data_IF_910694874708
#
_entry.id   IF_910694874708
#
_cell.length_a   1.000
_cell.length_b   1.000
_cell.length_c   1.000
_cell.angle_alpha   90.00
_cell.angle_beta   90.00
_cell.angle_gamma   90.00
#
_symmetry.space_group_name_H-M   'P 1'
#
loop_
_entity.id
_entity.type
_entity.pdbx_description
1 polymer ?
#
# COMPACT_ATOMS: atom_id res chain seq x y z
N UNK A 1 -61.61 27.24 -39.08
CA UNK A 1 -60.43 28.01 -38.35
C UNK A 1 -59.71 26.68 -37.54
N UNK A 2 -58.17 26.67 -38.28
CA UNK A 2 -57.26 26.14 -37.74
C UNK A 2 -56.22 26.08 -36.28
N UNK A 3 -56.24 26.21 -35.26
CA UNK A 3 -55.42 26.57 -33.98
C UNK A 3 -53.96 25.83 -34.54
N UNK A 4 -52.66 26.52 -34.73
CA UNK A 4 -51.32 25.93 -34.73
C UNK A 4 -50.75 25.51 -33.15
N UNK A 5 -51.12 24.21 -32.76
CA UNK A 5 -50.39 23.98 -31.46
C UNK A 5 -48.57 24.28 -31.95
N UNK A 6 -48.13 25.46 -31.15
CA UNK A 6 -46.72 25.34 -31.13
C UNK A 6 -46.24 24.72 -30.11
N UNK A 7 -45.51 23.49 -30.48
CA UNK A 7 -44.71 23.01 -29.48
C UNK A 7 -43.81 23.81 -29.24
N UNK A 8 -43.16 24.54 -28.20
CA UNK A 8 -42.01 24.97 -28.05
C UNK A 8 -41.16 23.60 -27.35
N UNK A 9 -40.46 23.04 -27.79
CA UNK A 9 -39.55 21.94 -27.17
C UNK A 9 -38.24 22.39 -26.25
N UNK A 10 -38.31 22.44 -24.86
CA UNK A 10 -37.90 23.13 -23.62
C UNK A 10 -36.02 22.17 -24.56
N UNK A 11 -35.55 22.68 -25.01
CA UNK A 11 -34.35 21.99 -25.08
C UNK A 11 -33.25 22.31 -23.78
N UNK A 12 -33.56 21.53 -22.72
CA UNK A 12 -32.61 21.05 -21.49
C UNK A 12 -31.26 21.31 -22.03
N UNK A 13 -30.63 22.13 -21.76
CA UNK A 13 -29.01 22.41 -22.52
C UNK A 13 -28.32 20.91 -21.00
N UNK A 14 -28.15 20.30 -21.87
CA UNK A 14 -27.73 18.54 -21.09
C UNK A 14 -26.03 19.54 -20.68
N UNK A 15 -25.53 19.31 -19.62
CA UNK A 15 -24.25 19.67 -19.02
C UNK A 15 -23.56 18.84 -19.77
N UNK A 16 -22.34 19.34 -19.98
CA UNK A 16 -21.39 19.42 -21.04
C UNK A 16 -20.81 18.32 -20.42
N UNK A 17 -21.19 17.12 -21.33
CA UNK A 17 -20.26 15.53 -21.16
C UNK A 17 -19.06 15.56 -21.59
N UNK A 18 -18.17 16.56 -21.39
CA UNK A 18 -16.68 16.29 -21.26
C UNK A 18 -16.50 14.63 -22.05
N UNK A 19 -16.76 14.32 -23.17
CA UNK A 19 -16.41 13.16 -23.86
C UNK A 19 -14.82 12.82 -23.32
N UNK A 20 -14.64 12.10 -22.49
CA UNK A 20 -13.40 11.71 -22.22
C UNK A 20 -13.18 10.74 -22.96
N UNK A 21 -12.45 10.99 -24.02
CA UNK A 21 -11.98 9.40 -24.91
C UNK A 21 -11.47 8.37 -24.63
N UNK A 22 -12.59 7.72 -24.40
CA UNK A 22 -12.19 6.10 -23.99
C UNK A 22 -10.24 5.61 -23.78
N UNK A 23 -9.26 6.64 -23.95
CA UNK A 23 -8.47 6.25 -24.33
C UNK A 23 -7.70 5.48 -23.09
N UNK A 24 -7.84 4.31 -23.05
CA UNK A 24 -7.12 3.30 -22.37
C UNK A 24 -5.45 3.84 -21.90
N UNK A 25 -5.66 3.86 -20.36
CA UNK A 25 -4.02 4.60 -20.10
C UNK A 25 -3.04 3.33 -20.30
N UNK A 26 -1.85 3.95 -20.22
CA UNK A 26 -0.70 3.12 -20.81
C UNK A 26 -0.39 2.34 -19.18
N UNK A 27 -0.02 1.11 -19.08
CA UNK A 27 -0.18 0.12 -17.92
C UNK A 27 1.06 0.76 -16.86
N UNK A 28 2.30 1.48 -17.82
CA UNK A 28 3.35 2.02 -16.97
C UNK A 28 2.95 3.39 -15.99
N UNK A 29 1.65 3.72 -16.24
CA UNK A 29 1.30 4.81 -15.19
C UNK A 29 0.85 4.02 -13.93
N UNK A 30 0.38 3.36 -14.01
CA UNK A 30 -0.16 2.09 -12.99
C UNK A 30 1.46 1.46 -12.22
N UNK A 31 2.25 1.44 -12.60
CA UNK A 31 3.83 0.71 -12.03
C UNK A 31 3.93 1.11 -10.44
N UNK A 32 4.09 2.84 -9.68
CA UNK A 32 4.20 3.05 -8.41
C UNK A 32 2.74 2.03 -7.14
N UNK A 33 1.22 2.37 -7.98
CA UNK A 33 0.44 1.58 -7.05
C UNK A 33 0.62 -0.13 -7.28
N UNK A 34 1.07 -0.58 -8.01
CA UNK A 34 1.06 -1.76 -8.49
C UNK A 34 2.42 -2.36 -7.71
N UNK A 35 3.32 -1.49 -7.42
CA UNK A 35 4.67 -2.23 -6.47
C UNK A 35 4.31 -2.18 -5.59
N UNK A 36 3.09 -1.01 -5.09
CA UNK A 36 3.03 -0.91 -3.44
C UNK A 36 2.00 -1.98 -3.07
N UNK A 37 1.23 -2.36 -3.82
CA UNK A 37 0.16 -3.61 -3.90
C UNK A 37 1.28 -5.10 -4.08
N UNK A 38 2.03 -4.95 -4.67
CA UNK A 38 2.31 -6.47 -5.21
C UNK A 38 4.43 -6.92 -4.43
N UNK A 39 4.33 -5.54 -4.94
CA UNK A 39 6.31 -5.83 -4.49
C UNK A 39 6.48 -5.41 -2.82
N UNK A 40 6.29 -3.99 -2.08
CA UNK A 40 7.11 -3.29 -1.36
C UNK A 40 6.32 -4.01 -0.07
N UNK A 41 5.21 -5.04 0.14
CA UNK A 41 4.86 -5.90 1.26
C UNK A 41 5.93 -6.86 1.16
N UNK A 42 7.34 -7.17 0.13
CA UNK A 42 7.63 -8.52 -0.08
C UNK A 42 9.05 -8.13 0.86
N UNK A 43 9.43 -6.79 0.11
CA UNK A 43 10.90 -6.05 1.08
C UNK A 43 11.30 -6.66 2.37
N UNK A 44 12.04 -7.08 2.82
CA UNK A 44 12.95 -7.78 4.00
C UNK A 44 14.24 -7.08 3.96
N UNK A 45 14.54 -6.30 4.34
CA UNK A 45 16.10 -5.81 4.42
C UNK A 45 16.56 -5.14 5.53
N UNK A 46 17.81 -5.66 6.44
CA UNK A 46 18.15 -4.74 7.12
C UNK A 46 18.18 -3.27 7.17
N UNK A 47 18.16 -2.52 8.72
CA UNK A 47 18.49 -1.08 8.89
C UNK A 47 18.77 -1.18 10.26
N UNK A 48 19.49 -0.86 10.33
CA UNK A 48 19.92 -0.10 12.23
C UNK A 48 19.30 1.10 12.26
N UNK A 49 18.73 1.17 13.46
CA UNK A 49 18.04 2.20 13.85
C UNK A 49 18.45 2.72 14.75
N UNK A 50 19.35 3.67 15.24
CA UNK A 50 19.56 4.05 16.59
C UNK A 50 18.56 4.69 17.57
N UNK A 51 18.41 4.36 18.49
CA UNK A 51 17.11 4.59 19.76
C UNK A 51 17.60 5.54 20.41
N UNK A 52 17.35 6.84 20.69
CA UNK A 52 17.57 8.09 21.67
C UNK A 52 16.28 8.75 21.82
N UNK A 53 16.11 9.26 22.49
CA UNK A 53 14.96 10.38 23.26
C UNK A 53 14.17 9.33 23.74
N UNK A 54 12.89 10.17 23.51
CA UNK A 54 11.53 9.23 23.88
C UNK A 54 11.14 7.62 22.98
N UNK A 55 11.87 7.68 22.27
CA UNK A 55 11.84 6.17 21.53
C UNK A 55 12.78 4.77 22.72
N UNK A 56 13.73 5.52 22.92
CA UNK A 56 14.77 4.55 23.69
C UNK A 56 14.18 4.25 25.03
N UNK A 57 13.31 5.14 25.78
CA UNK A 57 13.25 5.87 26.98
C UNK A 57 11.79 4.42 27.20
N UNK A 58 11.22 4.33 26.10
CA UNK A 58 9.83 3.43 25.72
C UNK A 58 10.09 2.55 25.38
N UNK A 59 11.45 2.04 24.70
CA UNK A 59 11.88 0.71 24.19
C UNK A 59 12.27 0.11 25.61
N UNK A 60 11.56 -1.27 26.08
CA UNK A 60 11.28 -1.89 27.38
C UNK A 60 12.92 -2.98 26.96
N UNK A 61 13.46 -2.58 25.84
CA UNK A 61 15.03 -3.73 26.12
C UNK A 61 15.87 -3.09 26.60
N UNK A 62 16.01 -1.53 26.75
CA UNK A 62 16.95 -0.94 27.34
C UNK A 62 17.91 -0.73 25.91
N UNK A 63 17.88 -1.57 24.60
CA UNK A 63 18.88 -1.25 23.54
C UNK A 63 19.08 0.13 22.86
N UNK A 64 20.16 0.48 22.82
CA UNK A 64 20.67 1.91 21.87
C UNK A 64 20.03 1.31 20.58
N UNK A 65 20.35 0.38 19.75
CA UNK A 65 20.50 0.34 18.57
C UNK A 65 19.43 -0.58 18.28
N UNK A 66 18.37 -0.64 17.27
CA UNK A 66 17.69 -2.19 16.49
C UNK A 66 17.81 -1.97 15.60
N UNK A 67 17.97 -3.45 15.21
CA UNK A 67 17.94 -3.63 13.56
C UNK A 67 16.87 -3.78 13.01
N UNK A 68 16.12 -3.45 12.35
CA UNK A 68 14.96 -3.60 11.52
C UNK A 68 14.80 -4.47 10.33
N UNK A 69 14.19 -4.87 9.96
CA UNK A 69 14.16 -6.02 8.42
C UNK A 69 13.22 -6.02 8.14
N UNK A 70 11.75 -5.54 8.38
CA UNK A 70 10.56 -5.48 7.73
C UNK A 70 9.70 -4.45 7.80
N UNK A 71 9.60 -3.57 8.30
CA UNK A 71 8.81 -2.34 8.54
C UNK A 71 9.86 -0.99 7.98
N UNK A 72 10.93 -1.12 8.21
CA UNK A 72 11.19 0.87 7.68
C UNK A 72 11.55 0.82 6.06
N UNK A 73 11.88 -0.03 5.09
CA UNK A 73 11.98 0.05 3.73
C UNK A 73 10.55 0.29 3.62
N UNK A 74 9.67 -0.66 3.78
CA UNK A 74 8.57 -0.45 3.41
C UNK A 74 7.64 0.48 3.75
N UNK A 75 7.93 1.27 4.28
CA UNK A 75 7.56 2.82 5.03
C UNK A 75 7.53 3.91 3.94
N UNK A 76 9.08 3.69 4.04
CA UNK A 76 9.76 4.67 2.98
C UNK A 76 9.39 4.53 1.77
N UNK A 77 9.76 3.46 1.27
CA UNK A 77 8.85 3.02 -0.39
C UNK A 77 7.50 2.79 -0.21
N UNK A 78 6.32 3.15 0.41
CA UNK A 78 4.98 3.70 0.14
C UNK A 78 4.87 5.14 0.19
N UNK A 79 5.64 6.55 0.85
CA UNK A 79 5.97 7.53 0.79
C UNK A 79 6.27 7.71 -0.41
N UNK A 80 7.38 7.30 -0.79
CA UNK A 80 7.92 7.66 -2.13
C UNK A 80 7.24 7.20 -3.66
N UNK A 81 6.46 6.05 -3.39
CA UNK A 81 6.00 5.52 -4.57
C UNK A 81 4.65 6.44 -4.96
N UNK A 82 4.17 6.71 -3.46
CA UNK A 82 2.87 7.62 -3.37
C UNK A 82 2.90 8.80 -4.25
N UNK A 83 4.09 9.56 -3.61
CA UNK A 83 4.47 10.59 -3.97
C UNK A 83 4.65 10.68 -5.71
N UNK A 84 5.16 9.82 -6.30
CA UNK A 84 5.65 9.83 -7.64
C UNK A 84 4.37 9.58 -8.22
N UNK A 85 3.61 8.37 -7.67
CA UNK A 85 2.19 8.02 -8.20
C UNK A 85 1.14 9.73 -8.10
N UNK A 86 1.32 10.23 -7.10
CA UNK A 86 0.63 11.71 -7.18
C UNK A 86 1.40 12.38 -8.49
N UNK A 87 2.48 12.58 -8.29
CA UNK A 87 2.94 13.54 -9.54
C UNK A 87 2.26 13.12 -11.14
N UNK A 88 2.25 11.71 -10.89
CA UNK A 88 2.11 11.06 -12.54
C UNK A 88 0.31 11.46 -12.52
N UNK A 89 -0.43 11.38 -11.14
CA UNK A 89 -2.07 11.17 -11.43
C UNK A 89 -2.33 13.16 -12.04
N UNK A 90 -1.42 13.77 -11.07
CA UNK A 90 -1.57 15.63 -11.29
C UNK A 90 -0.86 16.11 -12.72
N UNK A 91 0.06 15.64 -13.69
CA UNK A 91 0.41 15.24 -14.70
C UNK A 91 -0.78 14.97 -15.38
N UNK A 92 -1.61 13.50 -15.56
CA UNK A 92 -2.43 13.10 -16.11
C UNK A 92 -3.66 13.62 -16.36
N UNK A 93 -3.96 14.34 -15.03
CA UNK A 93 -5.23 15.44 -14.86
C UNK A 93 -4.96 16.90 -15.69
N UNK A 94 -3.50 17.38 -15.66
CA UNK A 94 -3.58 18.64 -16.43
C UNK A 94 -3.60 18.42 -17.47
N UNK A 95 -3.14 17.19 -18.27
CA UNK A 95 -3.45 17.19 -19.67
C UNK A 95 -4.96 16.38 -20.02
N UNK A 96 -5.90 16.59 -19.14
CA UNK A 96 -7.14 16.11 -19.52
C UNK A 96 -7.28 14.74 -19.81
N UNK A 97 -6.18 13.82 -19.57
CA UNK A 97 -5.84 12.29 -19.90
C UNK A 97 -6.92 11.72 -18.69
N UNK A 98 -6.79 12.13 -17.87
CA UNK A 98 -7.60 11.24 -16.34
C UNK A 98 -8.33 12.31 -15.53
N UNK A 99 -9.70 12.21 -15.67
CA UNK A 99 -10.42 12.78 -14.59
C UNK A 99 -10.81 12.55 -13.62
N UNK A 100 -11.03 13.77 -12.73
CA UNK A 100 -11.53 13.65 -11.06
C UNK A 100 -12.88 12.66 -10.93
N UNK A 101 -12.85 11.84 -10.39
CA UNK A 101 -14.36 11.08 -10.35
C UNK A 101 -14.56 12.11 -8.66
N UNK A 102 -16.19 12.35 -9.52
CA UNK A 102 -16.52 13.15 -8.05
C UNK A 102 -17.29 12.37 -6.90
N UNK A 103 -16.58 11.59 -6.47
CA UNK A 103 -17.12 10.59 -5.37
C UNK A 103 -17.35 10.92 -3.72
N UNK A 104 -17.45 12.12 -3.68
CA UNK A 104 -18.14 12.63 -2.38
C UNK A 104 -18.15 11.57 -1.31
N UNK A 105 -19.15 10.35 -1.22
CA UNK A 105 -19.21 9.52 -0.19
C UNK A 105 -17.93 8.97 0.05
N UNK A 106 -16.77 8.64 -0.74
CA UNK A 106 -15.58 8.05 -0.03
C UNK A 106 -14.68 9.21 0.10
N UNK A 107 -14.37 10.32 -0.28
CA UNK A 107 -13.58 11.30 -0.22
C UNK A 107 -13.64 12.10 1.12
N UNK A 108 -15.05 12.37 1.72
CA UNK A 108 -15.04 12.81 2.89
C UNK A 108 -14.66 11.55 3.86
N UNK A 109 -15.37 11.07 4.15
CA UNK A 109 -14.21 10.36 5.57
C UNK A 109 -13.05 10.11 4.73
N UNK A 110 -12.36 10.11 3.53
CA UNK A 110 -10.72 10.14 3.84
C UNK A 110 -10.22 11.21 4.19
N UNK A 111 -11.03 12.65 4.06
CA UNK A 111 -10.54 14.27 4.54
C UNK A 111 -11.12 14.07 5.41
N UNK A 112 -11.70 13.70 6.74
CA UNK A 112 -12.37 13.35 7.99
C UNK A 112 -10.31 12.78 8.92
N UNK A 113 -10.20 11.48 8.22
CA UNK A 113 -9.50 11.10 8.68
C UNK A 113 -8.29 11.60 8.65
N UNK A 114 -7.60 12.28 7.26
CA UNK A 114 -6.24 12.98 7.30
C UNK A 114 -6.68 14.17 8.17
N UNK A 115 -7.39 14.56 8.27
CA UNK A 115 -7.22 16.07 9.46
C UNK A 115 -7.12 15.53 10.67
N UNK A 116 -7.77 14.13 11.58
CA UNK A 116 -7.73 13.97 12.14
C UNK A 116 -6.18 13.58 12.67
N UNK A 117 -5.52 12.86 11.51
CA UNK A 117 -4.06 12.14 11.50
C UNK A 117 -3.28 13.21 11.60
N UNK A 118 -3.60 14.90 10.91
CA UNK A 118 -2.67 16.03 10.95
C UNK A 118 -2.58 16.73 12.65
N UNK A 119 -3.71 17.38 12.90
CA UNK A 119 -4.03 17.16 14.10
C UNK A 119 -3.39 16.54 15.03
N UNK A 120 -3.71 15.20 15.26
CA UNK A 120 -2.74 13.93 16.17
C UNK A 120 -1.88 14.47 16.27
N UNK A 121 -1.01 14.07 15.10
CA UNK A 121 0.22 14.82 14.73
C UNK A 121 1.34 16.09 15.67
N UNK A 122 0.29 16.79 15.26
CA UNK A 122 0.26 18.62 15.95
C UNK A 122 0.22 18.44 17.61
N UNK A 123 -0.07 17.86 17.85
CA UNK A 123 -0.64 18.10 19.47
C UNK A 123 0.53 16.74 19.84
N UNK A 124 1.12 15.60 19.28
CA UNK A 124 1.86 14.57 19.57
C UNK A 124 3.14 15.05 20.93
N UNK A 125 3.09 14.37 21.64
CA UNK A 125 4.45 14.70 22.56
C UNK A 125 5.23 14.94 22.10
N UNK A 126 5.72 13.92 21.27
CA UNK A 126 6.70 12.98 20.34
C UNK A 126 6.58 13.60 18.64
N UNK A 127 6.89 14.54 18.47
CA UNK A 127 6.51 14.89 16.78
C UNK A 127 7.88 14.10 15.93
N UNK A 128 8.91 13.59 16.23
CA UNK A 128 9.10 12.69 15.46
C UNK A 128 8.72 11.79 14.97
N UNK A 129 8.20 10.79 16.25
CA UNK A 129 7.57 9.84 16.36
C UNK A 129 6.29 9.87 15.49
N UNK A 130 5.37 10.82 15.78
CA UNK A 130 4.18 11.10 15.36
C UNK A 130 4.44 11.37 13.98
N UNK A 131 5.36 11.90 13.67
CA UNK A 131 5.80 11.78 12.00
C UNK A 131 6.12 10.87 11.42
N UNK A 132 6.91 9.79 11.97
CA UNK A 132 7.81 9.00 10.77
C UNK A 132 7.29 7.32 11.59
N UNK A 133 6.37 7.48 12.65
CA UNK A 133 6.08 6.44 13.23
C UNK A 133 7.09 5.69 14.17
N UNK A 134 6.45 5.01 15.02
CA UNK A 134 7.78 4.21 16.07
C UNK A 134 8.44 3.31 15.64
N UNK A 135 9.78 2.95 15.98
CA UNK A 135 10.24 1.52 15.61
C UNK A 135 9.43 0.46 15.51
N UNK A 136 9.99 -0.83 14.23
CA UNK A 136 9.19 -1.47 14.34
C UNK A 136 7.66 -1.92 13.50
N UNK A 137 7.09 -0.71 13.36
CA UNK A 137 5.98 -0.04 13.28
C UNK A 137 5.99 0.78 11.76
N UNK A 138 6.78 2.47 11.91
CA UNK A 138 6.86 3.28 11.19
C UNK A 138 5.45 3.81 10.52
N UNK A 139 4.37 3.75 11.02
CA UNK A 139 3.40 4.27 11.13
C UNK A 139 2.68 5.39 11.29
N UNK A 140 3.82 6.35 11.01
CA UNK A 140 3.80 7.46 10.99
C UNK A 140 2.26 8.87 10.38
N UNK A 141 2.57 9.85 10.92
CA UNK A 141 1.71 10.80 9.74
C UNK A 141 1.63 10.70 8.29
N UNK A 142 2.94 10.15 7.86
CA UNK A 142 3.40 10.35 6.33
C UNK A 142 3.18 9.04 5.64
N UNK A 143 3.22 7.99 6.50
CA UNK A 143 2.69 6.53 5.55
C UNK A 143 0.94 7.19 6.23
N UNK A 144 0.31 7.07 7.04
CA UNK A 144 -1.06 7.26 6.93
C UNK A 144 -1.71 8.32 6.24
N UNK A 145 -0.98 9.49 5.65
CA UNK A 145 -1.53 10.43 4.85
C UNK A 145 -1.26 9.23 3.43
N UNK A 146 -0.14 8.55 3.23
CA UNK A 146 -0.15 8.10 2.20
C UNK A 146 -1.10 7.09 1.65
N UNK A 147 -1.39 6.32 2.49
CA UNK A 147 -2.55 5.27 2.65
C UNK A 147 -3.73 6.29 2.52
N UNK A 148 -4.19 7.00 2.84
CA UNK A 148 -5.51 8.36 2.06
C UNK A 148 -5.25 8.24 0.53
N UNK A 149 -3.44 8.70 0.15
CA UNK A 149 -3.35 9.24 -1.10
C UNK A 149 -3.55 8.36 -1.94
N UNK A 150 -3.30 6.74 -1.55
CA UNK A 150 -3.29 5.52 -2.25
C UNK A 150 -4.72 5.31 -2.54
N UNK A 151 -5.44 5.11 -1.98
CA UNK A 151 -7.34 5.24 -1.96
C UNK A 151 -7.39 6.38 -2.94
N UNK A 152 -7.37 7.71 -2.50
CA UNK A 152 -7.63 8.74 -3.44
C UNK A 152 -7.30 8.25 -5.49
N UNK A 153 -5.61 7.91 -5.26
CA UNK A 153 -5.57 7.40 -6.90
C UNK A 153 -5.73 6.44 -7.16
N UNK A 154 -5.86 5.45 -6.51
CA UNK A 154 -6.64 4.58 -7.01
C UNK A 154 -8.03 4.55 -7.45
N UNK A 155 -8.94 4.86 -6.86
CA UNK A 155 -10.48 5.46 -7.28
C UNK A 155 -10.32 6.19 -7.78
N UNK A 156 -9.56 6.35 -8.46
CA UNK A 156 -9.74 7.70 -9.45
C UNK A 156 -8.15 7.40 -11.03
N UNK A 157 -7.47 6.75 -11.14
CA UNK A 157 -6.97 5.47 -11.95
C UNK A 157 -7.69 4.44 -12.71
N UNK A 158 -7.98 4.04 -11.69
CA UNK A 158 -8.94 2.23 -12.05
C UNK A 158 -10.13 2.68 -12.90
N UNK A 159 -10.23 2.59 -14.55
CA UNK A 159 -11.67 2.84 -14.93
C UNK A 159 -11.82 1.65 -15.84
N UNK A 160 -11.53 0.73 -16.01
CA UNK A 160 -12.19 -0.22 -16.87
C UNK A 160 -11.53 -1.54 -16.02
N UNK A 161 -11.79 -3.17 -16.05
CA UNK A 161 -11.77 -4.27 -15.88
C UNK A 161 -10.12 -4.17 -16.26
N UNK A 162 -9.69 -4.08 -17.33
CA UNK A 162 -7.96 -4.24 -17.38
C UNK A 162 -7.20 -3.85 -16.53
N UNK A 163 -7.84 -2.29 -15.71
CA UNK A 163 -6.99 -1.96 -14.68
C UNK A 163 -6.69 -2.15 -13.46
N UNK A 164 -8.40 -2.98 -13.63
CA UNK A 164 -8.85 -4.01 -12.18
C UNK A 164 -7.36 -5.16 -12.10
N UNK A 165 -7.40 -6.03 -13.32
CA UNK A 165 -6.70 -7.00 -13.49
C UNK A 165 -5.16 -6.78 -13.35
N UNK A 166 -4.98 -5.57 -13.65
CA UNK A 166 -3.51 -4.92 -12.98
C UNK A 166 -3.53 -5.16 -11.64
N UNK A 167 -4.14 -4.56 -10.60
CA UNK A 167 -3.90 -4.78 -9.03
C UNK A 167 -4.47 -6.19 -8.84
N UNK A 168 -5.30 -6.81 -9.39
CA UNK A 168 -5.17 -8.43 -9.19
C UNK A 168 -4.31 -9.28 -9.59
N UNK A 169 -3.61 -9.02 -10.43
CA UNK A 169 -2.32 -9.66 -10.69
C UNK A 169 -1.11 -9.47 -9.80
N UNK A 170 -1.09 -8.08 -9.77
CA UNK A 170 -0.16 -7.44 -8.46
C UNK A 170 -0.48 -8.55 -6.92
N UNK A 171 -1.50 -8.45 -6.49
CA UNK A 171 -2.23 -9.04 -5.42
C UNK A 171 -2.12 -10.80 -5.58
N UNK A 172 -1.89 -10.99 -7.18
CA UNK A 172 -1.74 -12.55 -7.40
C UNK A 172 -0.55 -12.93 -7.10
N UNK A 173 0.51 -12.35 -7.52
CA UNK A 173 1.73 -12.04 -7.50
C UNK A 173 2.53 -12.25 -5.71
N UNK A 174 1.84 -11.11 -5.10
CA UNK A 174 2.29 -10.99 -3.41
C UNK A 174 2.01 -12.30 -2.96
N UNK A 175 0.54 -12.72 -3.04
CA UNK A 175 0.08 -14.06 -2.66
C UNK A 175 0.74 -15.45 -2.48
N UNK A 176 1.40 -15.34 -4.00
CA UNK A 176 1.83 -16.71 -4.35
C UNK A 176 3.68 -16.32 -3.55
N UNK A 177 4.17 -15.50 -3.84
CA UNK A 177 4.90 -15.40 -2.98
C UNK A 177 5.28 -15.49 -1.58
N UNK A 178 4.47 -15.10 -0.70
CA UNK A 178 3.81 -14.92 0.53
C UNK A 178 3.99 -16.89 0.85
N UNK A 179 2.53 -16.88 0.03
CA UNK A 179 2.37 -18.65 0.06
C UNK A 179 3.86 -19.57 -0.08
N UNK A 180 4.81 -19.17 -1.04
CA UNK A 180 5.94 -20.45 -0.71
C UNK A 180 6.65 -20.02 0.27
N UNK A 181 6.91 -18.72 0.86
CA UNK A 181 7.62 -18.45 2.03
C UNK A 181 7.09 -18.82 3.10
N UNK A 182 5.54 -18.48 3.50
CA UNK A 182 4.96 -19.54 4.61
C UNK A 182 5.20 -20.86 4.60
N UNK A 183 4.67 -21.68 3.42
CA UNK A 183 4.63 -22.90 3.34
C UNK A 183 6.54 -23.59 3.90
N UNK A 184 7.27 -22.90 2.91
CA UNK A 184 8.29 -23.11 3.65
C UNK A 184 8.64 -23.36 4.96
N UNK A 185 8.06 -21.88 5.87
CA UNK A 185 8.31 -21.46 7.47
C UNK A 185 7.72 -22.71 8.01
N UNK A 186 6.61 -23.15 7.72
CA UNK A 186 5.66 -24.11 8.50
C UNK A 186 6.81 -25.26 8.26
N UNK A 187 7.35 -26.01 7.50
CA UNK A 187 7.79 -27.36 7.14
C UNK A 187 9.39 -26.77 8.07
N UNK A 188 9.90 -26.34 8.20
CA UNK A 188 11.03 -25.94 9.11
C UNK A 188 12.11 -25.14 8.05
N UNK A 189 12.09 -25.12 6.92
CA UNK A 189 12.99 -24.58 5.98
C UNK A 189 12.24 -22.89 6.10
N UNK A 190 13.42 -21.91 6.44
CA UNK A 190 12.82 -21.08 7.08
C UNK A 190 14.14 -19.64 5.50
N UNK A 191 13.52 -19.47 3.99
CA UNK A 191 14.40 -19.17 3.19
C UNK A 191 15.32 -17.71 4.35
N UNK A 192 14.82 -16.65 4.78
CA UNK A 192 15.34 -15.80 6.02
C UNK A 192 16.72 -16.16 6.21
N UNK A 193 16.66 -16.96 7.03
CA UNK A 193 17.92 -17.79 7.88
C UNK A 193 18.58 -18.82 6.99
N UNK A 194 18.70 -19.06 5.54
CA UNK A 194 19.85 -19.97 4.68
C UNK A 194 20.66 -18.43 4.67
N UNK A 195 21.53 -19.21 4.15
CA UNK A 195 22.79 -18.33 3.53
C UNK A 195 22.67 -17.76 2.37
N UNK A 196 21.76 -18.12 1.45
CA UNK A 196 21.60 -17.07 0.31
C UNK A 196 20.67 -15.74 0.93
N UNK A 197 19.22 -15.94 1.77
CA UNK A 197 18.57 -15.22 2.00
C UNK A 197 19.16 -14.45 2.82
N UNK A 198 19.72 -14.18 4.00
CA UNK A 198 20.80 -13.58 4.66
C UNK A 198 21.44 -12.76 4.15
N UNK A 199 22.32 -13.41 2.84
CA UNK A 199 23.28 -12.72 2.13
C UNK A 199 22.16 -11.35 1.45
N UNK A 200 21.11 -11.82 1.04
CA UNK A 200 20.22 -10.63 0.04
C UNK A 200 19.12 -9.81 1.47
N UNK A 201 18.97 -10.12 2.86
CA UNK A 201 18.53 -9.11 3.26
C UNK A 201 19.41 -8.61 4.34
N UNK A 202 20.34 -8.92 4.77
CA UNK A 202 21.64 -8.44 5.61
C UNK A 202 22.60 -7.53 4.66
N UNK A 203 22.54 -5.82 4.69
CA UNK A 203 23.88 -5.39 4.14
C UNK A 203 24.44 -5.50 4.58
N UNK A 204 26.03 -5.40 3.40
CA UNK A 204 27.42 -5.58 3.80
C UNK A 204 27.96 -5.08 4.92
N UNK A 205 27.64 -4.07 5.31
CA UNK A 205 28.08 -3.13 6.34
C UNK A 205 27.19 -3.27 7.83
N UNK A 206 26.75 -4.64 7.78
CA UNK A 206 26.10 -4.71 9.07
C UNK A 206 26.72 -6.75 9.25
N UNK A 207 27.47 -6.66 10.17
CA UNK A 207 27.83 -8.04 10.88
C UNK A 207 26.61 -8.86 12.13
N UNK A 208 26.26 -9.53 11.19
CA UNK A 208 25.00 -10.48 12.28
C UNK A 208 25.66 -12.00 12.26
N UNK A 209 25.92 -11.91 13.74
CA UNK A 209 26.38 -13.71 13.90
C UNK A 209 25.35 -14.07 14.29
N UNK A 210 25.03 -14.76 13.60
CA UNK A 210 23.67 -16.07 13.81
C UNK A 210 22.74 -15.31 13.76
N UNK A 211 21.95 -14.92 12.30
CA UNK A 211 20.63 -14.24 11.99
C UNK A 211 19.59 -15.44 12.64
N UNK A 212 18.90 -14.98 13.61
CA UNK A 212 17.83 -15.65 14.17
C UNK A 212 16.28 -15.01 14.16
N UNK A 213 15.19 -15.60 13.68
CA UNK A 213 14.17 -14.81 13.96
C UNK A 213 13.16 -15.77 14.99
N UNK A 214 12.83 -15.93 16.14
CA UNK A 214 12.40 -16.05 17.18
C UNK A 214 10.91 -16.35 17.26
N UNK A 215 10.82 -16.89 16.18
CA UNK A 215 8.94 -17.26 15.97
C UNK A 215 8.39 -18.54 16.41
N UNK A 216 9.02 -19.23 17.21
CA UNK A 216 8.57 -20.73 17.37
C UNK A 216 8.60 -21.79 16.42
N UNK A 217 8.66 -22.90 16.45
CA UNK A 217 8.25 -23.91 15.66
C UNK A 217 6.76 -23.94 15.11
N UNK A 218 7.31 -24.01 13.35
CA UNK A 218 5.60 -24.24 12.40
C UNK A 218 4.88 -22.83 12.30
N UNK A 219 5.49 -21.69 13.06
CA UNK A 219 4.99 -20.73 12.90
C UNK A 219 5.63 -19.60 11.72
N UNK A 220 4.58 -19.42 10.60
CA UNK A 220 4.22 -18.47 9.41
C UNK A 220 4.56 -16.77 9.92
N UNK A 221 5.45 -16.44 9.73
CA UNK A 221 5.71 -14.83 9.82
C UNK A 221 5.68 -13.90 7.97
N UNK A 222 5.40 -14.84 7.38
CA UNK A 222 6.33 -15.01 6.19
C UNK A 222 6.86 -13.40 6.15
N UNK A 223 6.59 -12.53 5.26
CA UNK A 223 7.68 -10.90 4.82
C UNK A 223 7.49 -10.21 5.77
N UNK A 224 6.01 -10.33 6.51
CA UNK A 224 5.63 -9.54 7.17
C UNK A 224 5.97 -9.50 9.03
N UNK A 225 6.60 -10.30 9.15
CA UNK A 225 7.31 -10.15 10.70
C UNK A 225 6.36 -10.49 11.49
N UNK A 226 5.05 -10.72 11.56
CA UNK A 226 4.31 -11.50 12.56
C UNK A 226 3.35 -11.96 12.13
N UNK A 227 3.06 -13.27 12.81
CA UNK A 227 2.23 -13.67 12.76
C UNK A 227 0.30 -13.27 12.85
N UNK A 228 0.09 -12.47 13.62
CA UNK A 228 -1.02 -11.85 13.06
C UNK A 228 -1.76 -10.82 12.14
N UNK A 229 0.21 -10.33 11.61
CA UNK A 229 -0.04 -9.48 10.40
C UNK A 229 -0.36 -10.54 9.18
N UNK A 230 0.05 -11.60 8.74
CA UNK A 230 -0.01 -12.96 7.93
C UNK A 230 -1.34 -13.20 8.52
N UNK A 231 -2.01 -13.49 9.70
CA UNK A 231 -3.27 -13.62 9.54
C UNK A 231 -4.32 -12.93 9.03
N UNK A 232 -3.85 -11.44 9.24
CA UNK A 232 -4.74 -10.04 8.31
C UNK A 232 -4.78 -10.25 7.02
N UNK A 233 -3.56 -10.57 6.67
CA UNK A 233 -3.37 -10.67 5.40
C UNK A 233 -3.75 -11.84 4.21
N UNK A 234 -4.04 -13.04 5.30
CA UNK A 234 -4.69 -13.78 4.58
C UNK A 234 -6.41 -13.71 4.39
N UNK A 235 -6.83 -13.23 5.52
CA UNK A 235 -8.14 -13.09 5.56
C UNK A 235 -8.81 -11.94 4.53
N UNK A 236 -7.65 -11.27 4.05
CA UNK A 236 -8.20 -10.14 2.92
C UNK A 236 -8.21 -11.20 1.42
N UNK A 237 -7.08 -11.81 1.70
CA UNK A 237 -7.00 -12.31 0.47
C UNK A 237 -7.42 -13.97 0.31
N UNK A 238 -8.03 -14.36 0.83
CA UNK A 238 -8.30 -15.78 0.47
C UNK A 238 -9.87 -15.61 0.23
N UNK A 239 -10.62 -14.55 0.27
CA UNK A 239 -11.75 -14.02 -0.52
C UNK A 239 -11.64 -14.17 -2.02
N UNK A 240 -10.51 -12.98 -1.99
CA UNK A 240 -10.44 -12.96 -3.35
C UNK A 240 -9.41 -14.20 -4.27
N UNK A 241 -9.00 -14.58 -3.74
CA UNK A 241 -8.39 -15.61 -4.61
C UNK A 241 -9.48 -16.91 -4.78
N UNK A 242 -10.55 -17.17 -3.74
CA UNK A 242 -11.18 -17.89 -3.95
C UNK A 242 -12.79 -17.72 -5.40
N UNK A 243 -12.93 -16.01 -5.03
CA UNK A 243 -13.63 -15.42 -6.20
C UNK A 243 -12.63 -15.47 -7.93
N UNK A 244 -11.88 -15.30 -7.53
CA UNK A 244 -10.85 -15.59 -8.74
C UNK A 244 -11.06 -16.83 -9.59
N UNK A 245 -11.02 -18.04 -8.61
CA UNK A 245 -10.69 -19.44 -8.84
C UNK A 245 -12.07 -19.80 -9.39
N UNK A 246 -13.24 -19.09 -8.94
CA UNK A 246 -14.45 -19.49 -8.75
C UNK A 246 -15.44 -18.57 -10.45
N UNK A 247 -14.39 -17.66 -11.03
CA UNK A 247 -14.55 -16.79 -11.77
C UNK A 247 -13.38 -17.32 -12.89
N UNK A 248 -12.50 -18.44 -12.85
CA UNK A 248 -12.36 -19.01 -13.93
C UNK A 248 -12.65 -19.69 -14.77
N UNK A 249 -12.91 -19.09 -16.24
CA UNK A 249 -13.67 -20.08 -17.47
C UNK A 249 -13.22 -21.53 -16.94
N UNK A 250 -13.56 -22.54 -17.24
CA UNK A 250 -13.01 -23.61 -17.73
C UNK A 250 -12.80 -23.93 -19.20
#
# INVERSE_FOLDING_TARGET
>A
MKAKNENKENKTKNPITIDYENKRLSAYYFIPLLLIAGFVPLIVHGKYIDLSGTVQALYWTGQQKYLDFFSYWKSRWIIVLTAIALIIYISLYKQKRLPFKNLKQYYIPLGIYAIFVIISTFTAIDTQTALWGFVDMYQGMFVLLSYVLITFLTINFVNNERDVNLFVNAFLFMMIVEGIIGVGQYFGFDFFQSKLGESLIVPANIKVENLSFSFGPKTIYGTLFNTNFVGSFVTLMLPLSIGIFLSAKT
#
